data_IF_192353355888
#
_entry.id   IF_192353355888
#
_cell.length_a   1.000
_cell.length_b   1.000
_cell.length_c   1.000
_cell.angle_alpha   90.00
_cell.angle_beta   90.00
_cell.angle_gamma   90.00
#
_symmetry.space_group_name_H-M   'P 1'
#
loop_
_entity.id
_entity.type
_entity.pdbx_description
1 polymer ?
#
# COMPACT_ATOMS: atom_id res chain seq x y z
N UNK A 1 13.11 5.48 16.34
CA UNK A 1 11.89 5.78 15.57
C UNK A 1 11.32 6.30 16.45
N UNK A 2 10.64 7.73 16.18
CA UNK A 2 9.65 8.66 17.20
C UNK A 2 8.61 9.20 16.99
N UNK A 3 7.51 8.34 16.85
CA UNK A 3 6.15 9.18 16.62
C UNK A 3 5.59 9.39 17.98
N UNK A 4 5.78 11.11 18.46
CA UNK A 4 4.87 11.29 19.27
C UNK A 4 5.14 13.16 18.73
N UNK A 5 4.08 13.48 18.66
CA UNK A 5 3.46 13.88 19.04
C UNK A 5 2.10 14.60 18.31
N UNK A 6 0.80 14.37 18.75
CA UNK A 6 -0.60 15.13 18.44
C UNK A 6 -0.61 16.33 18.52
N UNK A 7 -0.32 17.32 17.43
CA UNK A 7 -0.39 18.54 16.54
C UNK A 7 -1.85 18.96 17.20
N UNK A 8 -2.23 19.71 17.75
CA UNK A 8 -3.24 20.62 17.25
C UNK A 8 -3.62 20.86 16.20
N UNK A 9 -5.06 20.22 15.50
CA UNK A 9 -5.19 20.42 14.55
C UNK A 9 -5.02 19.05 13.07
N UNK A 10 -5.29 17.65 14.22
CA UNK A 10 -5.69 17.06 13.01
C UNK A 10 -7.08 16.71 13.29
N UNK A 11 -7.64 16.56 11.85
CA UNK A 11 -9.44 16.17 11.51
C UNK A 11 -9.80 15.27 13.16
N UNK A 12 -10.78 15.96 13.25
CA UNK A 12 -11.39 14.83 14.17
C UNK A 12 -12.10 13.76 13.47
N UNK A 13 -11.26 12.63 14.40
CA UNK A 13 -11.74 11.35 13.52
C UNK A 13 -11.05 10.59 12.40
N UNK A 14 -10.57 10.00 12.28
CA UNK A 14 -9.42 9.30 11.10
C UNK A 14 -10.21 7.98 10.95
N UNK A 15 -10.63 7.84 9.55
CA UNK A 15 -11.52 7.01 9.03
C UNK A 15 -10.52 5.90 8.38
N UNK A 16 -10.33 4.56 8.99
CA UNK A 16 -9.27 3.23 8.07
C UNK A 16 -10.17 2.79 7.52
N UNK A 17 -9.94 1.98 6.16
CA UNK A 17 -9.72 0.85 5.70
C UNK A 17 -9.06 -0.43 6.71
N UNK A 18 -9.74 -1.38 7.58
CA UNK A 18 -8.99 -2.34 8.45
C UNK A 18 -8.90 -3.65 7.10
N UNK A 19 -8.20 -3.99 7.10
CA UNK A 19 -7.86 -5.78 6.72
C UNK A 19 -7.46 -6.53 7.18
N UNK A 20 -7.01 -7.93 6.83
CA UNK A 20 -6.69 -8.52 7.77
C UNK A 20 -5.22 -9.34 6.84
N UNK A 21 -4.14 -9.48 7.46
CA UNK A 21 -2.72 -10.20 7.25
C UNK A 21 -2.40 -11.29 7.71
N UNK A 22 -2.69 -12.64 7.25
CA UNK A 22 -2.40 -13.66 8.39
C UNK A 22 -3.49 -13.52 9.60
N UNK A 23 -2.90 -13.47 10.59
CA UNK A 23 -3.44 -13.61 12.18
C UNK A 23 -3.80 -11.93 12.68
N UNK A 24 -2.74 -11.13 11.49
CA UNK A 24 -2.89 -9.54 12.33
C UNK A 24 -4.44 -8.47 11.33
N UNK A 25 -4.18 -7.54 11.99
CA UNK A 25 -5.42 -6.50 11.45
C UNK A 25 -4.23 -5.64 10.66
N UNK A 26 -4.25 -4.50 9.83
CA UNK A 26 -3.73 -3.64 9.77
C UNK A 26 -4.80 -2.61 8.98
N UNK A 27 -4.78 -1.19 9.54
CA UNK A 27 -5.35 -0.58 8.94
C UNK A 27 -4.33 0.53 7.73
N UNK A 28 -5.62 1.45 6.91
CA UNK A 28 -4.67 2.57 6.23
C UNK A 28 -5.99 3.57 5.93
N UNK A 29 -5.45 4.59 6.37
CA UNK A 29 -6.52 6.05 5.95
C UNK A 29 -7.34 5.57 4.86
N UNK A 30 -8.53 5.73 4.99
CA UNK A 30 -9.28 5.41 3.47
C UNK A 30 -8.94 6.46 2.97
N UNK A 31 -8.85 7.78 2.99
CA UNK A 31 -8.67 8.48 2.05
C UNK A 31 -7.55 8.51 0.91
N UNK A 32 -6.55 7.30 1.36
CA UNK A 32 -5.97 6.62 0.45
C UNK A 32 -6.23 5.51 -0.32
N UNK A 33 -7.25 4.94 -0.18
CA UNK A 33 -7.88 4.16 -1.24
C UNK A 33 -8.50 4.56 -2.49
N UNK A 34 -8.09 4.20 -3.31
CA UNK A 34 -8.72 4.23 -5.02
C UNK A 34 -9.77 3.11 -5.00
N UNK A 35 -9.41 2.26 -4.63
CA UNK A 35 -10.44 0.65 -5.18
C UNK A 35 -9.60 -0.40 -4.21
N UNK A 36 -10.41 -1.63 -4.28
CA UNK A 36 -10.44 -2.83 -3.60
C UNK A 36 -10.94 -3.78 -4.86
N UNK A 37 -10.25 -4.90 -5.03
CA UNK A 37 -10.73 -5.56 -6.15
C UNK A 37 -9.81 -6.86 -5.54
N UNK A 38 -10.80 -8.06 -5.93
CA UNK A 38 -10.28 -9.87 -5.83
C UNK A 38 -8.89 -9.69 -6.46
N UNK A 39 -7.68 -10.41 -6.40
CA UNK A 39 -6.49 -10.52 -6.80
C UNK A 39 -6.98 -11.30 -7.89
N UNK A 40 -5.86 -10.85 -8.68
CA UNK A 40 -5.91 -12.08 -10.30
C UNK A 40 -4.59 -12.04 -10.84
N UNK A 41 -4.34 -12.64 -11.86
CA UNK A 41 -3.43 -12.39 -12.68
C UNK A 41 -1.91 -11.37 -12.74
N UNK A 42 -1.05 -11.38 -11.98
CA UNK A 42 -0.11 -10.37 -12.00
C UNK A 42 1.28 -10.46 -12.75
N UNK A 43 1.56 -9.77 -14.09
CA UNK A 43 2.48 -9.64 -14.86
C UNK A 43 4.12 -9.33 -13.84
N UNK A 44 4.34 -10.54 -13.70
CA UNK A 44 6.00 -10.36 -12.90
C UNK A 44 6.74 -9.69 -13.46
N UNK A 45 7.94 -9.01 -12.60
CA UNK A 45 8.86 -8.73 -13.38
C UNK A 45 10.18 -8.86 -12.93
N UNK A 46 11.37 -9.69 -13.58
CA UNK A 46 12.61 -10.04 -13.37
C UNK A 46 13.40 -9.27 -12.68
N UNK A 47 14.22 -9.76 -11.83
CA UNK A 47 15.15 -9.00 -10.89
C UNK A 47 14.62 -8.38 -10.10
N UNK A 48 13.52 -8.15 -9.27
CA UNK A 48 12.86 -7.53 -8.51
C UNK A 48 13.13 -7.96 -7.12
N UNK A 49 12.87 -6.85 -5.87
CA UNK A 49 12.71 -7.98 -4.41
C UNK A 49 11.55 -8.90 -4.21
N UNK A 50 11.41 -10.04 -3.41
CA UNK A 50 10.37 -10.72 -3.55
C UNK A 50 9.60 -10.11 -3.16
N UNK A 51 9.49 -8.90 -2.28
CA UNK A 51 7.81 -8.41 -2.13
C UNK A 51 7.05 -7.64 -2.96
N UNK A 52 7.88 -7.32 -4.14
CA UNK A 52 7.15 -7.14 -5.34
C UNK A 52 6.62 -7.91 -6.38
N UNK A 53 5.73 -8.30 -6.18
CA UNK A 53 4.55 -9.23 -6.91
C UNK A 53 4.62 -9.08 -8.46
N UNK A 54 4.61 -7.78 -8.77
CA UNK A 54 5.10 -7.65 -10.45
C UNK A 54 4.03 -6.06 -10.52
N UNK A 55 3.38 -5.97 -11.84
CA UNK A 55 2.49 -5.18 -11.41
C UNK A 55 1.40 -5.30 -12.27
N UNK A 56 0.32 -4.59 -12.42
CA UNK A 56 -1.34 -5.03 -13.01
C UNK A 56 -1.54 -3.86 -13.78
N UNK A 57 -2.37 -3.96 -14.97
CA UNK A 57 -2.84 -2.98 -15.82
C UNK A 57 -4.41 -2.63 -14.93
N UNK A 58 -4.10 -1.47 -14.55
CA UNK A 58 -5.85 -0.72 -13.94
C UNK A 58 -6.08 0.36 -14.75
N UNK A 59 -6.99 -0.08 -15.62
CA UNK A 59 -7.43 0.62 -16.58
C UNK A 59 -6.39 1.37 -17.68
N UNK A 60 -5.96 0.81 -17.87
CA UNK A 60 -4.57 1.51 -18.48
C UNK A 60 -3.42 1.94 -18.18
N UNK A 61 -3.40 2.06 -16.52
CA UNK A 61 -1.89 2.58 -15.84
C UNK A 61 -1.34 1.77 -15.44
N UNK A 62 -0.20 1.19 -15.58
CA UNK A 62 0.71 -0.13 -14.93
C UNK A 62 0.93 0.61 -13.49
N UNK A 63 0.58 -0.46 -12.18
CA UNK A 63 0.31 -0.36 -10.95
C UNK A 63 1.33 -1.50 -10.61
N UNK A 64 2.53 -0.76 -9.58
CA UNK A 64 2.69 -1.66 -8.71
C UNK A 64 2.44 -2.56 -8.11
N UNK A 65 2.60 -3.99 -7.59
CA UNK A 65 1.62 -5.20 -6.34
C UNK A 65 2.83 -5.36 -5.63
N UNK A 66 2.62 -4.74 -4.43
CA UNK A 66 3.55 -4.73 -3.03
C UNK A 66 2.79 -6.08 -2.82
N UNK A 67 3.55 -7.21 -2.64
CA UNK A 67 2.69 -8.54 -1.62
C UNK A 67 3.36 -8.40 -0.20
N UNK A 68 2.24 -7.37 0.55
CA UNK A 68 2.55 -7.58 2.38
C UNK A 68 2.97 -8.60 3.04
N UNK A 69 2.56 -9.94 2.67
CA UNK A 69 3.04 -11.42 3.63
C UNK A 69 4.57 -10.96 3.47
N UNK A 70 4.80 -11.45 2.33
CA UNK A 70 6.65 -11.54 2.05
C UNK A 70 7.22 -9.80 1.97
N UNK A 71 6.56 -8.85 2.32
CA UNK A 71 7.14 -7.89 2.71
C UNK A 71 7.50 -7.74 4.30
N UNK A 72 6.70 -7.93 5.24
CA UNK A 72 6.15 -7.96 6.52
C UNK A 72 6.89 -9.34 7.01
N UNK A 73 7.16 -10.28 6.32
CA UNK A 73 7.49 -11.91 6.79
C UNK A 73 6.78 -11.86 7.80
N UNK A 74 5.31 -12.40 7.41
CA UNK A 74 4.03 -12.88 7.68
C UNK A 74 3.78 -13.94 7.53
N UNK A 75 3.97 -14.69 7.99
CA UNK A 75 3.18 -16.21 7.87
C UNK A 75 3.87 -17.05 6.60
N UNK A 76 2.88 -18.28 6.10
CA UNK A 76 2.46 -18.87 4.76
C UNK A 76 2.16 -17.99 3.81
N UNK A 77 2.04 -18.00 2.63
CA UNK A 77 2.09 -16.86 1.73
C UNK A 77 0.64 -17.63 0.63
N UNK A 78 -0.81 -17.96 1.09
CA UNK A 78 -1.41 -18.98 0.31
C UNK A 78 -2.13 -17.53 -0.34
N UNK A 79 -2.91 -17.92 -1.65
CA UNK A 79 -3.41 -17.01 -2.41
C UNK A 79 -5.10 -18.06 -2.42
N UNK A 80 -6.66 -17.44 -1.93
CA UNK A 80 -7.17 -17.92 -2.15
C UNK A 80 -8.05 -16.94 -2.72
N UNK A 81 -9.33 -17.11 -3.31
CA UNK A 81 -10.43 -16.47 -2.78
C UNK A 81 -11.04 -15.11 -2.68
N UNK A 82 -9.97 -15.03 -1.08
CA UNK A 82 -10.18 -14.00 0.16
C UNK A 82 -9.23 -13.14 -0.10
N UNK A 83 -8.30 -13.58 -1.28
CA UNK A 83 -6.69 -12.18 -1.62
C UNK A 83 -7.40 -11.46 -2.26
N UNK A 84 -7.12 -10.14 -1.44
CA UNK A 84 -7.68 -8.74 -2.50
C UNK A 84 -6.34 -8.10 -2.73
N UNK A 85 -6.69 -6.83 -3.95
CA UNK A 85 -5.83 -6.14 -3.85
C UNK A 85 -6.36 -4.57 -3.90
N UNK A 86 -5.43 -4.04 -3.13
CA UNK A 86 -6.42 -2.57 -2.08
C UNK A 86 -5.04 -2.01 -3.12
N UNK A 87 -5.99 -1.06 -3.72
CA UNK A 87 -5.11 0.14 -4.99
C UNK A 87 -5.07 1.66 -3.82
N UNK A 88 -3.96 2.25 -3.76
CA UNK A 88 -3.30 3.24 -3.11
C UNK A 88 -3.34 4.66 -3.97
N UNK A 89 -3.25 5.55 -3.56
CA UNK A 89 -2.88 6.41 -4.40
C UNK A 89 -2.20 7.73 -3.04
N UNK A 90 -0.87 7.79 -3.18
CA UNK A 90 0.27 8.33 -1.93
C UNK A 90 0.46 9.54 -2.62
N UNK A 91 -0.01 10.15 -3.60
CA UNK A 91 0.30 10.90 -4.31
C UNK A 91 1.68 11.07 -4.91
N UNK A 92 1.52 12.56 -5.51
CA UNK A 92 3.43 12.25 -6.07
C UNK A 92 3.90 12.85 -4.95
N UNK A 93 4.87 12.22 -4.60
CA UNK A 93 6.28 12.75 -3.70
C UNK A 93 6.71 13.79 -4.45
N UNK A 94 6.43 14.67 -4.27
CA UNK A 94 7.36 16.39 -4.31
C UNK A 94 8.20 15.85 -3.78
N UNK A 95 9.53 15.51 -4.06
CA UNK A 95 11.05 15.74 -3.78
C UNK A 95 10.62 17.59 -3.61
N UNK A 96 10.83 18.08 -2.20
CA UNK A 96 10.93 19.21 -2.01
C UNK A 96 12.35 19.50 -2.36
N UNK A 97 12.53 19.67 -3.42
CA UNK A 97 13.94 20.14 -3.77
C UNK A 97 13.78 22.02 -3.57
N UNK A 98 14.14 22.75 -1.88
CA UNK A 98 14.04 23.18 -1.51
C UNK A 98 15.30 24.30 -2.40
N UNK A 99 14.53 24.68 -3.35
CA UNK A 99 15.49 25.69 -4.15
C UNK A 99 15.41 27.39 -3.51
N UNK A 100 16.55 27.25 -2.38
CA UNK A 100 16.62 28.31 -1.50
C UNK A 100 17.59 29.07 -2.45
N UNK A 101 17.59 29.90 -3.40
CA UNK A 101 18.33 30.64 -4.48
C UNK A 101 18.91 32.11 -3.52
N UNK A 102 20.49 31.78 -2.99
CA UNK A 102 20.32 32.93 -2.10
C UNK A 102 20.37 34.44 -3.34
#
# INVERSE_FOLDING_TARGET
MSNVSKLAGEPSGQEFLVFTLGNEEYGIDILKVQEIRGYDQVTRIANTPAFIKGVTNLRGVIVPIVDLRVKFCEGDVEYDDNTVVIVLNLGNARRDSGRRRV
#
